data_IF_025891511008
#
_entry.id   IF_025891511008
#
_cell.length_a   1.000
_cell.length_b   1.000
_cell.length_c   1.000
_cell.angle_alpha   90.00
_cell.angle_beta   90.00
_cell.angle_gamma   90.00
#
_symmetry.space_group_name_H-M   'P 1'
#
loop_
_entity.id
_entity.type
_entity.pdbx_description
1 polymer ?
#
# COMPACT_ATOMS: atom_id res chain seq x y z
N UNK A 1 26.96 0.64 3.07
CA UNK A 1 25.35 -0.01 2.80
C UNK A 1 25.68 0.19 1.27
N UNK A 2 25.11 -1.15 1.24
CA UNK A 2 24.69 -1.46 -0.60
C UNK A 2 23.60 -0.79 -0.77
N UNK A 3 23.56 -0.26 -2.25
CA UNK A 3 22.31 0.34 -2.72
C UNK A 3 20.84 -0.71 -2.13
N UNK A 4 21.36 -2.17 -2.29
CA UNK A 4 19.97 -2.74 -1.69
C UNK A 4 19.65 -2.48 -0.54
N UNK A 5 20.82 -2.47 0.55
CA UNK A 5 20.50 -2.30 2.37
C UNK A 5 19.57 -0.78 2.27
N UNK A 6 20.35 0.28 1.42
CA UNK A 6 19.95 1.61 1.51
C UNK A 6 17.99 1.72 0.92
N UNK A 7 18.16 0.72 -0.15
CA UNK A 7 16.45 0.91 -0.65
C UNK A 7 15.69 0.20 -0.03
N UNK A 8 16.12 -1.28 0.70
CA UNK A 8 15.26 -1.58 1.85
C UNK A 8 15.02 -0.90 2.96
N UNK A 9 16.47 -0.34 3.79
CA UNK A 9 15.86 1.32 4.78
C UNK A 9 15.16 2.06 4.75
N UNK A 10 14.99 2.28 3.19
CA UNK A 10 13.84 3.46 3.09
C UNK A 10 12.56 3.18 3.38
N UNK A 11 12.60 1.53 2.36
CA UNK A 11 10.69 1.78 2.45
C UNK A 11 10.37 1.21 3.80
N UNK A 12 11.42 0.57 4.46
CA UNK A 12 10.92 0.36 5.99
C UNK A 12 10.39 1.60 6.66
N UNK A 13 11.39 2.67 6.65
CA UNK A 13 10.84 3.88 7.45
C UNK A 13 10.00 4.32 6.58
N UNK A 14 9.31 4.62 5.09
CA UNK A 14 8.14 4.74 4.73
C UNK A 14 6.90 4.27 5.17
N UNK A 15 6.86 2.74 4.98
CA UNK A 15 5.91 1.88 5.86
C UNK A 15 5.63 2.29 7.29
N UNK A 16 6.55 2.62 7.84
CA UNK A 16 6.47 2.71 9.47
C UNK A 16 5.95 3.63 9.36
N UNK A 17 6.03 4.77 9.14
CA UNK A 17 5.34 6.19 9.10
C UNK A 17 4.03 5.70 8.22
N UNK A 18 3.85 5.98 6.96
CA UNK A 18 2.69 5.70 6.40
C UNK A 18 1.34 4.37 7.41
N UNK A 19 2.07 3.52 7.83
CA UNK A 19 1.07 3.06 9.30
C UNK A 19 0.06 4.07 9.77
N UNK A 20 1.05 4.93 10.65
CA UNK A 20 0.82 6.31 11.36
C UNK A 20 -0.22 7.47 11.17
N UNK A 21 -0.33 7.19 9.13
CA UNK A 21 -1.24 8.57 8.67
C UNK A 21 -0.08 9.54 8.35
N UNK A 22 1.81 8.97 8.57
CA UNK A 22 2.68 10.32 8.56
C UNK A 22 3.20 10.02 6.97
N UNK A 23 2.54 10.65 6.10
CA UNK A 23 2.67 10.88 5.03
C UNK A 23 3.89 11.21 4.41
N UNK A 24 4.71 12.25 5.16
CA UNK A 24 6.12 13.47 4.42
C UNK A 24 6.67 12.47 4.17
N UNK A 25 7.70 10.97 5.08
CA UNK A 25 8.79 10.17 4.42
C UNK A 25 8.09 9.82 3.04
N UNK A 26 6.80 9.32 2.40
CA UNK A 26 6.59 8.81 1.23
C UNK A 26 6.47 9.44 0.31
N UNK A 27 5.64 10.89 0.73
CA UNK A 27 6.00 12.08 -0.35
C UNK A 27 7.49 12.69 -0.29
N UNK A 28 8.16 12.72 0.50
CA UNK A 28 9.74 12.98 0.13
C UNK A 28 10.68 12.04 -0.67
N UNK A 29 10.36 10.88 -0.75
CA UNK A 29 10.95 9.76 -1.48
C UNK A 29 10.29 9.64 -2.62
N UNK A 30 8.96 9.79 -3.30
CA UNK A 30 8.46 9.89 -4.33
C UNK A 30 9.32 10.52 -5.70
N UNK A 31 9.53 10.17 -6.52
CA UNK A 31 9.66 10.56 -7.66
C UNK A 31 8.56 11.20 -8.92
N UNK A 32 8.91 12.75 -9.31
CA UNK A 32 7.53 13.55 -9.48
C UNK A 32 6.76 12.23 -10.33
N UNK A 33 7.46 11.67 -11.19
CA UNK A 33 6.87 10.75 -12.57
C UNK A 33 6.67 9.31 -11.83
N UNK A 34 6.25 9.38 -10.64
CA UNK A 34 6.15 7.99 -10.05
C UNK A 34 4.60 7.24 -11.00
N UNK A 35 4.74 6.15 -11.10
CA UNK A 35 3.70 5.19 -11.10
C UNK A 35 3.63 3.76 -9.98
N UNK A 36 2.01 4.44 -9.73
CA UNK A 36 1.27 3.85 -8.17
C UNK A 36 0.49 3.27 -8.99
N UNK A 37 0.58 1.59 -9.07
CA UNK A 37 -0.37 0.51 -9.09
C UNK A 37 -1.03 0.07 -8.16
N UNK A 38 -2.13 0.05 -7.23
CA UNK A 38 -3.09 -0.38 -6.93
C UNK A 38 -3.80 -1.86 -7.11
N UNK A 39 -3.40 -2.77 -7.22
CA UNK A 39 -3.96 -3.44 -7.87
C UNK A 39 -5.51 -4.34 -7.16
N UNK A 40 -6.56 -3.74 -6.75
CA UNK A 40 -8.06 -3.75 -6.83
C UNK A 40 -8.79 -3.11 -7.81
N UNK A 41 -9.60 -3.64 -7.79
CA UNK A 41 -10.94 -3.23 -9.07
C UNK A 41 -11.50 -1.85 -8.29
N UNK A 42 -11.74 -1.05 -8.76
CA UNK A 42 -12.32 0.40 -9.01
C UNK A 42 -13.73 0.21 -8.32
N UNK A 43 -14.55 -0.22 -8.66
CA UNK A 43 -15.82 -0.39 -8.44
C UNK A 43 -15.95 -1.01 -7.20
N UNK A 44 -15.25 -1.55 -6.63
CA UNK A 44 -15.16 -2.00 -5.08
C UNK A 44 -13.88 -1.26 -4.23
N UNK A 45 -13.05 -0.21 -4.51
CA UNK A 45 -12.09 0.01 -3.44
C UNK A 45 -11.49 0.83 -4.76
N UNK A 46 -11.79 2.60 -4.29
CA UNK A 46 -12.12 3.40 -5.00
C UNK A 46 -10.44 4.01 -5.26
N UNK A 47 -9.64 3.93 -4.28
CA UNK A 47 -8.40 4.01 -4.67
C UNK A 47 -7.49 2.88 -5.04
N UNK A 48 -8.48 1.68 -6.24
CA UNK A 48 -7.37 0.67 -6.66
C UNK A 48 -7.38 1.36 -8.08
N UNK A 49 -6.45 0.85 -8.90
CA UNK A 49 -5.86 1.21 -10.73
C UNK A 49 -4.60 1.72 -10.27
N UNK A 50 -4.31 2.56 -11.33
CA UNK A 50 -3.27 3.22 -11.63
C UNK A 50 -3.07 4.69 -11.25
N UNK A 51 -2.15 4.91 -10.34
CA UNK A 51 -2.31 6.79 -10.17
C UNK A 51 -0.72 6.89 -10.67
N UNK A 52 -0.73 8.17 -11.43
CA UNK A 52 0.44 8.90 -11.96
C UNK A 52 0.85 10.16 -10.72
N UNK A 53 2.31 10.23 -10.83
CA UNK A 53 2.71 11.39 -10.36
C UNK A 53 2.17 11.48 -8.87
N UNK A 54 2.62 13.56 -8.47
CA UNK A 54 2.13 13.40 -6.97
C UNK A 54 0.99 13.81 -7.08
N UNK A 55 0.02 14.65 -7.77
CA UNK A 55 -1.48 14.70 -8.13
C UNK A 55 -2.02 13.01 -7.73
N UNK A 56 -1.64 11.92 -8.72
CA UNK A 56 -2.16 10.89 -8.66
C UNK A 56 -2.00 10.13 -6.99
N UNK A 57 -0.50 10.25 -6.14
CA UNK A 57 -0.41 9.84 -5.39
C UNK A 57 -1.32 11.00 -3.79
N UNK A 58 -1.61 11.95 -4.17
CA UNK A 58 -2.38 13.02 -3.69
C UNK A 58 -3.98 11.88 -3.39
N UNK A 59 -4.14 11.96 -4.74
CA UNK A 59 -5.55 11.20 -4.72
C UNK A 59 -5.65 10.24 -4.31
N UNK A 60 -4.89 8.94 -4.27
CA UNK A 60 -4.54 7.69 -3.82
C UNK A 60 -4.63 7.73 -2.34
N UNK A 61 -3.71 8.53 -1.70
CA UNK A 61 -3.44 8.67 -0.39
C UNK A 61 -5.47 9.28 0.19
N UNK A 62 -5.73 10.29 -0.51
CA UNK A 62 -7.09 10.78 0.01
C UNK A 62 -8.15 9.48 0.23
N UNK A 63 -8.10 9.28 -1.41
CA UNK A 63 -9.05 7.95 -1.06
C UNK A 63 -8.53 6.78 0.18
N UNK A 64 -7.71 6.17 0.06
CA UNK A 64 -7.45 5.39 1.20
C UNK A 64 -7.48 5.36 2.27
N UNK A 65 -7.36 6.69 2.48
CA UNK A 65 -7.40 7.36 4.39
C UNK A 65 -8.58 7.57 4.98
N UNK A 66 -9.39 7.60 3.64
CA UNK A 66 -10.91 8.55 3.90
C UNK A 66 -12.08 7.16 4.33
N UNK A 67 -11.46 6.12 3.82
CA UNK A 67 -11.76 4.22 4.03
C UNK A 67 -11.14 3.40 5.45
N UNK A 68 -9.85 3.75 5.32
CA UNK A 68 -9.43 2.42 5.98
C UNK A 68 -8.26 3.40 7.16
N UNK A 69 -8.37 3.22 7.96
CA UNK A 69 -7.58 3.14 9.70
C UNK A 69 -7.06 2.58 9.87
N UNK A 70 -5.88 2.58 9.63
CA UNK A 70 -4.56 0.83 9.78
C UNK A 70 -4.57 1.06 11.37
N UNK A 71 -4.92 -0.09 12.29
CA UNK A 71 -4.13 -0.27 12.89
C UNK A 71 -3.52 -1.01 13.05
N UNK A 72 -2.38 -1.80 12.35
CA UNK A 72 -1.73 -2.73 11.81
C UNK A 72 -1.06 -2.62 10.51
N UNK A 73 0.02 -2.80 10.11
CA UNK A 73 1.01 -2.79 9.02
C UNK A 73 2.45 -3.53 9.27
N UNK A 74 2.50 -4.43 9.61
CA UNK A 74 3.63 -5.56 10.33
C UNK A 74 4.47 -6.25 9.05
N UNK A 75 5.63 -5.80 8.78
CA UNK A 75 6.83 -6.11 7.48
C UNK A 75 6.96 -7.69 8.53
N UNK A 76 6.62 -8.83 7.70
CA UNK A 76 6.61 -10.02 7.68
C UNK A 76 8.18 -10.08 6.93
N UNK A 77 8.45 -9.90 5.86
CA UNK A 77 9.73 -10.26 4.55
C UNK A 77 9.66 -8.89 3.92
N UNK A 78 10.94 -8.58 4.04
CA UNK A 78 11.10 -7.39 3.06
C UNK A 78 12.75 -7.98 2.30
N UNK A 79 12.58 -7.80 1.37
CA UNK A 79 13.84 -7.96 0.49
C UNK A 79 14.53 -7.03 -0.64
N UNK A 80 15.42 -6.70 -1.05
CA UNK A 80 15.70 -5.92 -2.02
C UNK A 80 16.64 -6.68 -3.18
N UNK A 81 16.79 -6.55 -4.19
CA UNK A 81 17.49 -6.98 -5.29
C UNK A 81 17.71 -6.33 -6.64
N UNK A 82 18.84 -5.33 -6.42
CA UNK A 82 18.93 -4.49 -7.71
C UNK A 82 18.14 -2.59 -7.24
N UNK A 83 17.32 -2.67 -8.03
CA UNK A 83 16.65 -1.42 -7.75
C UNK A 83 15.33 -1.85 -6.97
N UNK A 84 14.77 -3.19 -7.15
CA UNK A 84 13.59 -3.53 -6.10
C UNK A 84 13.74 -4.10 -4.60
N UNK A 85 12.48 -3.50 -3.93
CA UNK A 85 12.10 -4.41 -2.77
C UNK A 85 10.65 -4.69 -2.69
N UNK A 86 10.91 -5.74 -2.67
CA UNK A 86 9.58 -6.53 -2.15
C UNK A 86 9.09 -7.04 -0.63
N UNK A 87 7.76 -6.47 -0.69
CA UNK A 87 7.71 -6.93 1.04
C UNK A 87 6.60 -7.51 1.05
N UNK A 88 6.45 -8.69 2.11
CA UNK A 88 5.38 -8.95 2.18
C UNK A 88 4.95 -8.62 3.59
N UNK A 89 3.68 -7.95 4.20
CA UNK A 89 3.08 -7.42 5.03
C UNK A 89 1.96 -7.81 5.79
N UNK A 90 1.48 -7.93 7.67
CA UNK A 90 0.09 -8.28 7.71
C UNK A 90 -0.58 -6.98 7.94
N UNK A 91 -1.65 -6.65 7.49
CA UNK A 91 -2.25 -4.96 7.67
C UNK A 91 -3.84 -5.72 8.63
N UNK A 92 -3.92 -4.69 9.58
CA UNK A 92 -5.12 -4.57 9.83
C UNK A 92 -6.00 -3.10 9.80
N UNK A 93 -6.84 -3.07 9.44
CA UNK A 93 -7.58 -1.92 9.47
C UNK A 93 -9.22 -1.52 9.44
N UNK A 94 -9.26 -0.87 10.37
CA UNK A 94 -10.98 -0.20 10.41
C UNK A 94 -11.64 0.29 9.07
N UNK A 95 -12.12 -0.43 8.77
CA UNK A 95 -13.38 -0.01 7.63
C UNK A 95 -14.44 0.81 7.88
N UNK A 96 -13.97 1.99 7.86
CA UNK A 96 -14.84 3.49 8.41
C UNK A 96 -16.36 2.92 7.98
N UNK A 97 -16.99 3.17 6.73
CA UNK A 97 -18.50 3.28 6.27
C UNK A 97 -18.84 1.76 7.36
N UNK A 98 -18.50 0.64 7.18
CA UNK A 98 -19.14 -0.55 7.66
C UNK A 98 -18.66 -0.62 9.25
N UNK A 99 -17.78 0.33 9.78
CA UNK A 99 -17.43 -0.22 11.28
C UNK A 99 -16.78 -1.83 11.69
N UNK A 100 -15.79 -2.32 10.95
CA UNK A 100 -15.52 -3.60 10.91
C UNK A 100 -14.40 -3.39 10.40
N UNK A 101 -13.20 -4.39 11.48
CA UNK A 101 -12.18 -4.44 11.21
C UNK A 101 -11.76 -5.59 9.85
N UNK A 102 -10.86 -5.23 8.98
CA UNK A 102 -10.72 -6.07 8.10
C UNK A 102 -9.21 -6.33 8.24
N UNK A 103 -8.50 -7.70 8.04
CA UNK A 103 -7.38 -8.07 7.98
C UNK A 103 -7.16 -8.61 6.18
N UNK A 104 -6.00 -8.45 5.74
CA UNK A 104 -5.03 -9.50 4.74
C UNK A 104 -3.80 -8.76 5.04
N UNK A 105 -3.16 -9.76 4.27
CA UNK A 105 -1.59 -10.03 3.93
C UNK A 105 -1.35 -9.06 2.54
N UNK A 106 -0.82 -8.05 2.52
CA UNK A 106 -0.92 -7.48 1.47
C UNK A 106 1.14 -7.88 0.96
N UNK A 107 1.14 -7.83 -0.28
CA UNK A 107 2.46 -7.50 -0.99
C UNK A 107 2.56 -6.93 -2.03
N UNK A 108 3.78 -6.13 -1.65
CA UNK A 108 4.11 -4.72 -2.61
C UNK A 108 5.33 -4.98 -3.22
N UNK A 109 5.51 -4.03 -4.32
CA UNK A 109 6.75 -3.87 -5.19
C UNK A 109 7.33 -2.74 -5.27
N UNK A 110 8.12 -2.52 -5.08
CA UNK A 110 8.42 -1.09 -5.31
C UNK A 110 10.03 -0.66 -5.98
N UNK A 111 10.53 0.18 -7.41
CA UNK A 111 11.13 -0.21 -8.12
C UNK A 111 12.40 1.46 -6.96
N UNK A 112 13.21 1.15 -6.55
CA UNK A 112 13.77 2.46 -5.93
C UNK A 112 15.23 2.91 -6.67
N UNK A 113 15.49 3.72 -7.34
CA UNK A 113 16.12 4.54 -8.45
C UNK A 113 16.76 5.92 -7.55
N UNK A 114 18.28 5.74 -7.01
CA UNK A 114 18.58 7.15 -6.26
C UNK A 114 17.98 7.88 -4.98
N UNK A 115 17.26 7.04 -4.25
CA UNK A 115 17.15 7.42 -3.45
C UNK A 115 15.54 7.73 -3.67
N UNK A 116 14.48 7.42 -4.78
CA UNK A 116 13.42 7.65 -5.29
C UNK A 116 12.51 6.70 -5.51
N UNK A 117 11.73 6.43 -5.15
CA UNK A 117 10.28 5.23 -5.61
C UNK A 117 9.63 5.81 -6.92
N UNK A 118 10.04 5.06 -7.94
CA UNK A 118 10.04 5.44 -9.11
C UNK A 118 8.52 4.51 -9.87
N UNK A 119 8.29 3.32 -9.27
CA UNK A 119 7.29 2.34 -9.33
C UNK A 119 6.75 1.51 -7.90
N UNK A 120 5.19 1.81 -8.32
CA UNK A 120 4.60 0.70 -6.95
C UNK A 120 3.38 0.06 -7.63
N UNK A 121 4.07 -1.28 -7.09
CA UNK A 121 2.34 -2.19 -7.02
C UNK A 121 2.13 -2.92 -6.11
N UNK A 122 1.03 -3.06 -5.23
CA UNK A 122 0.39 -3.57 -4.42
C UNK A 122 -0.65 -5.09 -5.19
N UNK A 123 -0.45 -5.54 -3.98
CA UNK A 123 -1.40 -6.89 -4.25
C UNK A 123 -2.08 -6.76 -2.89
N UNK A 124 -3.56 -7.49 -2.39
CA UNK A 124 -4.09 -7.92 -1.08
C UNK A 124 -4.98 -9.11 -1.44
N UNK A 125 -5.60 -9.62 -0.83
CA UNK A 125 -6.84 -10.35 -1.18
C UNK A 125 -8.30 -9.50 -1.17
N UNK A 126 -8.53 -9.19 -2.31
CA UNK A 126 -9.91 -7.97 -2.25
C UNK A 126 -11.15 -8.95 -2.06
N UNK A 127 -11.30 -10.77 -2.66
CA UNK A 127 -12.25 -10.64 -2.41
C UNK A 127 -12.64 -10.92 -0.82
N UNK A 128 -11.68 -11.74 0.14
CA UNK A 128 -11.31 -11.44 1.72
C UNK A 128 -12.00 -10.23 2.20
N UNK A 129 -11.31 -9.04 2.04
CA UNK A 129 -11.11 -8.12 2.50
C UNK A 129 -13.06 -7.53 1.96
N UNK A 130 -13.67 -7.40 0.78
CA UNK A 130 -15.01 -7.47 0.35
C UNK A 130 -15.96 -8.26 1.74
N UNK A 131 -15.39 -9.44 1.76
CA UNK A 131 -16.60 -10.18 2.84
C UNK A 131 -16.26 -9.66 4.03
N UNK A 132 -15.00 -9.40 4.51
CA UNK A 132 -15.23 -8.71 6.19
C UNK A 132 -15.74 -7.02 6.21
N UNK A 133 -15.69 -6.74 5.00
CA UNK A 133 -16.35 -5.08 5.26
C UNK A 133 -17.88 -5.52 4.88
N UNK A 134 -18.03 -6.92 4.26
CA UNK A 134 -19.61 -6.61 4.54
C UNK A 134 -20.09 -6.39 2.84
N UNK A 135 -19.21 -6.34 1.75
CA UNK A 135 -19.34 -5.72 0.28
C UNK A 135 -19.50 -6.82 -0.42
N UNK A 136 -19.51 -8.06 -0.22
CA UNK A 136 -19.56 -9.53 -0.78
C UNK A 136 -20.04 -10.66 0.05
N UNK A 137 -20.85 -11.01 -0.24
CA UNK A 137 -21.66 -11.91 0.47
C UNK A 137 -21.85 -13.60 -0.68
N UNK A 138 -21.15 -14.47 0.34
CA UNK A 138 -21.56 -15.83 -0.49
C UNK A 138 -22.83 -16.54 -0.31
N UNK A 139 -23.31 -17.01 -1.55
CA UNK A 139 -24.62 -17.95 -1.23
C UNK A 139 -24.42 -18.95 -0.97
N UNK A 140 -25.09 -19.77 0.34
CA UNK A 140 -25.25 -21.51 0.95
C UNK A 140 -25.40 -21.80 -0.65
N UNK A 141 -24.41 -23.14 -0.90
CA UNK A 141 -25.02 -24.13 -2.23
C UNK A 141 -25.49 -24.72 -1.95
#
# INVERSE_FOLDING_TARGET
MSQEQANKTLMLSVIAAFKDGNLGPLFAALDPDVVWKATAPREFFRFGGTHHGMAGMMEYTALLFSRYHFTQFIPKIVTARGDQVWGLFEAEALHQPSRRYVRSDISMRWTVKDGKITEHQGFFDTAGVLMQQGDLTVEAA
#
